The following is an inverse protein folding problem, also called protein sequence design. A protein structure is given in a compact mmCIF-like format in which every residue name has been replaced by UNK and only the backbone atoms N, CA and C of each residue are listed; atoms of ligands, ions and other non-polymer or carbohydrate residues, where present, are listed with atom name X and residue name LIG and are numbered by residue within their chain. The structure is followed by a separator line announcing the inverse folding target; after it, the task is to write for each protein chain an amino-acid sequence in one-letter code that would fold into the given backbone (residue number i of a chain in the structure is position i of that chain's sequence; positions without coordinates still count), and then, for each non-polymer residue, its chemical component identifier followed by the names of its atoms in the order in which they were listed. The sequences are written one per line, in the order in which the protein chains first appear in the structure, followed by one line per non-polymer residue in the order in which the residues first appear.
data_IF_986666395081
#
_entry.id   IF_986666395081
#
_cell.length_a   1.000
_cell.length_b   1.000
_cell.length_c   1.000
_cell.angle_alpha   90.00
_cell.angle_beta   90.00
_cell.angle_gamma   90.00
#
_symmetry.space_group_name_H-M   'P 1'
#
loop_
_entity.id
_entity.type
_entity.pdbx_description
1 polymer ?
#
# COMPACT_ATOMS: atom_id res chain seq x y z
N UNK A 1 10.35 -14.31 -31.06
CA UNK A 1 10.47 -14.87 -29.33
C UNK A 1 9.61 -13.44 -29.12
N UNK A 2 9.02 -13.85 -27.94
CA UNK A 2 7.82 -13.54 -27.44
C UNK A 2 9.16 -12.39 -26.49
N UNK A 3 8.32 -11.21 -26.59
CA UNK A 3 8.71 -9.85 -26.07
C UNK A 3 8.27 -10.10 -24.48
N UNK A 4 9.18 -9.35 -23.33
CA UNK A 4 8.58 -9.31 -22.00
C UNK A 4 8.56 -8.09 -21.60
N UNK A 5 7.58 -7.75 -20.82
CA UNK A 5 7.01 -6.30 -20.25
C UNK A 5 7.56 -6.48 -18.80
N UNK A 6 8.68 -5.76 -17.86
CA UNK A 6 9.19 -5.72 -16.63
C UNK A 6 7.39 -4.85 -15.68
N UNK A 7 7.35 -5.48 -14.15
CA UNK A 7 6.40 -4.82 -13.30
C UNK A 7 6.81 -3.30 -13.36
N UNK A 8 8.07 -2.34 -13.74
CA UNK A 8 8.11 -1.41 -13.65
C UNK A 8 7.63 -0.81 -15.03
N UNK A 9 7.95 -1.35 -16.01
CA UNK A 9 7.09 -0.67 -17.44
C UNK A 9 5.67 -0.69 -17.37
N UNK A 10 5.50 -1.65 -16.44
CA UNK A 10 3.85 -2.00 -16.37
C UNK A 10 3.37 -0.69 -15.55
N UNK A 11 3.96 -0.74 -14.59
CA UNK A 11 3.26 0.57 -13.68
C UNK A 11 3.88 1.86 -14.13
N UNK A 12 4.26 2.07 -14.67
CA UNK A 12 4.93 3.16 -15.59
C UNK A 12 3.68 3.57 -16.43
N UNK A 13 3.42 2.64 -17.09
CA UNK A 13 1.90 2.81 -18.07
C UNK A 13 0.80 3.10 -16.85
N UNK A 14 0.10 2.74 -16.03
CA UNK A 14 -0.79 3.03 -14.95
C UNK A 14 -0.46 4.43 -14.98
N UNK A 15 0.73 4.43 -14.16
CA UNK A 15 0.88 5.82 -13.95
C UNK A 15 0.92 7.00 -14.85
N UNK A 16 1.48 7.20 -15.88
CA UNK A 16 1.51 7.88 -17.32
C UNK A 16 -0.11 7.65 -17.75
N UNK A 17 -1.20 6.89 -17.18
CA UNK A 17 -2.34 6.55 -17.72
C UNK A 17 -2.14 6.34 -19.65
N UNK A 18 -1.23 5.27 -19.78
CA UNK A 18 -1.12 4.99 -21.03
C UNK A 18 -2.20 3.65 -21.35
N UNK A 19 -2.80 3.39 -23.09
CA UNK A 19 -3.21 3.10 -22.80
C UNK A 19 -2.44 1.35 -22.60
N UNK A 20 -3.64 0.07 -22.44
CA UNK A 20 -2.94 -0.83 -22.24
C UNK A 20 -3.97 -2.36 -22.78
N UNK A 21 -3.75 -3.15 -23.48
CA UNK A 21 -4.94 -4.58 -23.84
C UNK A 21 -4.18 -5.09 -22.91
N UNK A 22 -4.75 -5.79 -21.47
CA UNK A 22 -4.78 -6.95 -20.94
C UNK A 22 -5.50 -8.36 -21.37
N UNK A 23 -4.46 -9.16 -21.48
CA UNK A 23 -5.14 -10.89 -21.68
C UNK A 23 -5.21 -11.40 -20.56
N UNK A 24 -5.66 -11.75 -19.52
CA UNK A 24 -5.74 -12.78 -18.92
C UNK A 24 -6.39 -13.87 -18.37
N UNK A 25 -5.15 -14.48 -18.33
CA UNK A 25 -5.01 -16.19 -18.85
C UNK A 25 -5.48 -16.91 -17.94
N UNK A 26 -5.85 -16.01 -16.22
CA UNK A 26 -5.95 -16.94 -15.20
C UNK A 26 -7.89 -17.02 -15.09
N UNK A 27 -8.20 -17.82 -13.97
CA UNK A 27 -9.53 -18.31 -13.70
C UNK A 27 -10.70 -17.45 -13.59
N UNK A 28 -11.45 -17.04 -13.96
CA UNK A 28 -12.53 -16.42 -14.07
C UNK A 28 -12.69 -15.81 -12.31
N UNK A 29 -12.57 -16.49 -11.31
CA UNK A 29 -12.69 -15.88 -9.86
C UNK A 29 -11.76 -15.38 -9.81
N UNK A 30 -9.95 -15.72 -10.19
CA UNK A 30 -9.03 -14.94 -9.62
C UNK A 30 -8.98 -13.39 -10.48
N UNK A 31 -9.41 -13.36 -11.60
CA UNK A 31 -9.06 -11.67 -12.32
C UNK A 31 -10.77 -11.63 -11.87
N UNK A 32 -12.00 -11.87 -11.39
CA UNK A 32 -12.78 -11.04 -10.82
C UNK A 32 -11.95 -10.62 -9.35
N UNK A 33 -11.95 -11.35 -8.16
CA UNK A 33 -11.45 -11.15 -7.25
C UNK A 33 -10.50 -9.42 -7.36
N UNK A 34 -9.21 -9.97 -8.16
CA UNK A 34 -8.38 -8.71 -8.50
C UNK A 34 -7.79 -8.95 -9.78
N UNK A 35 -7.01 -7.68 -10.41
CA UNK A 35 -6.36 -7.24 -11.65
C UNK A 35 -5.34 -6.10 -11.39
N UNK A 36 -4.61 -6.05 -12.72
CA UNK A 36 -3.58 -4.77 -12.89
C UNK A 36 -5.08 -3.85 -13.55
N UNK A 37 -5.35 -2.76 -12.58
CA UNK A 37 -5.83 -1.39 -12.78
C UNK A 37 -5.03 -0.42 -13.81
N UNK A 38 -5.52 0.43 -14.38
CA UNK A 38 -5.45 1.29 -14.87
C UNK A 38 -6.63 2.29 -15.32
N UNK A 39 -6.68 3.45 -15.47
CA UNK A 39 -7.41 4.47 -15.96
C UNK A 39 -7.88 3.89 -17.91
N UNK A 40 -6.83 3.77 -18.85
CA UNK A 40 -6.98 3.67 -19.75
C UNK A 40 -6.58 1.72 -20.13
N UNK A 41 -6.76 1.50 -19.11
CA UNK A 41 -6.66 -0.33 -20.03
C UNK A 41 -7.79 -0.93 -20.17
N UNK A 42 -8.15 -1.68 -21.10
CA UNK A 42 -8.89 -3.08 -21.44
C UNK A 42 -8.76 -4.07 -21.50
N UNK A 43 -9.40 -5.27 -21.10
CA UNK A 43 -9.35 -6.49 -21.15
C UNK A 43 -10.34 -7.41 -21.38
N UNK A 44 -9.55 -8.82 -21.56
CA UNK A 44 -10.17 -9.57 -21.77
C UNK A 44 -9.78 -11.07 -21.29
N UNK A 45 -10.64 -11.38 -20.28
CA UNK A 45 -10.29 -12.57 -19.00
C UNK A 45 -10.38 -14.34 -20.01
N UNK A 46 -9.85 -14.74 -20.55
CA UNK A 46 -10.13 -16.32 -20.94
C UNK A 46 -9.13 -17.28 -20.62
N UNK A 47 -9.58 -18.17 -19.28
CA UNK A 47 -8.65 -19.33 -18.64
C UNK A 47 -7.64 -20.12 -19.62
N UNK A 48 -6.88 -20.18 -19.42
CA UNK A 48 -5.22 -21.41 -19.95
C UNK A 48 -5.80 -22.03 -20.14
N UNK A 49 -6.54 -23.16 -19.67
CA UNK A 49 -7.21 -23.99 -20.27
C UNK A 49 -8.15 -24.60 -21.37
N UNK A 50 -8.84 -22.76 -22.00
CA UNK A 50 -9.35 -22.74 -23.09
C UNK A 50 -8.72 -22.56 -24.18
N UNK A 51 -7.63 -22.54 -23.97
CA UNK A 51 -6.79 -21.39 -24.95
C UNK A 51 -5.34 -22.65 -25.20
N UNK A 52 -5.34 -23.92 -24.57
CA UNK A 52 -4.64 -25.16 -24.57
C UNK A 52 -4.32 -25.86 -26.25
N UNK A 53 -5.93 -26.23 -26.75
CA UNK A 53 -5.60 -26.54 -28.20
C UNK A 53 -5.58 -25.29 -29.06
N UNK A 54 -5.39 -24.34 -29.18
CA UNK A 54 -5.29 -23.05 -30.00
C UNK A 54 -5.99 -21.77 -29.44
N UNK A 55 -5.35 -20.62 -30.23
CA UNK A 55 -5.53 -19.16 -29.58
C UNK A 55 -6.84 -18.60 -30.51
N UNK A 56 -7.43 -19.42 -31.59
CA UNK A 56 -8.03 -18.65 -32.82
C UNK A 56 -9.38 -18.74 -32.56
N UNK A 57 -9.97 -18.70 -31.68
CA UNK A 57 -11.55 -18.22 -30.92
C UNK A 57 -11.61 -16.80 -30.30
N UNK A 58 -10.30 -16.37 -29.94
CA UNK A 58 -9.97 -15.22 -29.00
C UNK A 58 -9.15 -13.84 -30.31
N UNK A 59 -8.51 -14.48 -31.25
CA UNK A 59 -7.68 -13.45 -32.22
C UNK A 59 -8.69 -12.61 -32.66
N UNK A 60 -9.64 -12.53 -32.95
CA UNK A 60 -10.55 -11.76 -33.97
C UNK A 60 -11.51 -10.42 -32.72
N UNK A 61 -11.20 -11.10 -31.15
CA UNK A 61 -11.59 -10.02 -29.98
C UNK A 61 -10.49 -9.22 -29.73
N UNK A 62 -8.77 -9.50 -30.01
CA UNK A 62 -8.00 -8.49 -29.79
C UNK A 62 -7.75 -7.65 -30.31
N UNK A 63 -7.12 -6.34 -30.08
CA UNK A 63 -7.01 -5.26 -30.59
C UNK A 63 -5.59 -5.14 -31.27
N UNK A 64 -5.64 -4.32 -32.79
CA UNK A 64 -4.28 -4.56 -33.81
C UNK A 64 -3.51 -3.56 -33.88
N UNK A 65 -4.30 -2.15 -33.05
CA UNK A 65 -3.19 -1.55 -33.48
C UNK A 65 -2.84 -0.81 -31.82
N UNK A 66 -3.04 -1.83 -30.74
CA UNK A 66 -1.90 -1.47 -29.40
C UNK A 66 -1.44 -2.56 -29.08
N UNK A 67 -0.42 -2.51 -28.04
CA UNK A 67 0.06 -3.14 -27.13
C UNK A 67 -0.59 -4.65 -26.34
N UNK A 68 -0.71 -5.31 -26.61
CA UNK A 68 -0.82 -6.49 -25.56
C UNK A 68 -0.12 -7.34 -24.86
N UNK A 69 -0.41 -7.36 -23.44
CA UNK A 69 0.02 -8.16 -22.48
C UNK A 69 -1.00 -9.37 -21.90
N UNK A 70 -0.24 -10.20 -22.00
CA UNK A 70 -0.80 -11.48 -21.56
C UNK A 70 0.15 -11.50 -20.11
N UNK A 71 -1.42 -11.57 -19.29
CA UNK A 71 -0.92 -12.06 -17.93
C UNK A 71 -1.41 -13.27 -17.47
N UNK A 72 -0.54 -14.36 -16.26
CA UNK A 72 -1.47 -15.17 -15.39
C UNK A 72 -0.60 -15.08 -14.12
N UNK A 73 -0.63 -15.88 -13.06
CA UNK A 73 -0.06 -16.02 -12.02
C UNK A 73 1.18 -15.87 -11.84
N UNK A 74 2.26 -16.27 -12.14
CA UNK A 74 4.06 -16.56 -12.31
C UNK A 74 4.59 -16.43 -13.94
N UNK A 75 3.75 -16.18 -15.02
CA UNK A 75 4.15 -15.51 -16.66
C UNK A 75 4.28 -17.32 -17.55
N UNK A 76 4.32 -18.11 -16.90
CA UNK A 76 4.28 -19.81 -17.52
C UNK A 76 3.32 -19.98 -18.62
N UNK A 77 2.00 -19.81 -17.85
CA UNK A 77 0.88 -20.04 -18.72
C UNK A 77 0.97 -18.85 -19.87
N UNK A 78 1.31 -18.01 -19.85
CA UNK A 78 0.94 -16.28 -20.57
C UNK A 78 1.81 -16.64 -21.52
N UNK A 79 3.08 -17.23 -21.68
CA UNK A 79 4.33 -17.06 -22.30
C UNK A 79 3.95 -18.03 -23.43
N UNK A 80 2.99 -19.35 -23.40
CA UNK A 80 3.00 -20.49 -24.05
C UNK A 80 1.41 -19.68 -24.95
N UNK A 81 0.77 -18.62 -24.26
CA UNK A 81 -0.17 -18.30 -24.57
C UNK A 81 0.17 -17.20 -25.71
N UNK A 82 0.99 -16.36 -25.57
CA UNK A 82 1.79 -14.77 -26.22
C UNK A 82 2.89 -15.63 -27.51
N UNK A 83 3.28 -16.93 -27.63
CA UNK A 83 3.83 -17.32 -28.65
C UNK A 83 2.26 -18.29 -29.43
N UNK A 84 1.24 -18.90 -29.45
CA UNK A 84 0.64 -19.37 -29.93
C UNK A 84 -0.14 -17.67 -30.57
N UNK A 85 -0.26 -16.79 -29.90
CA UNK A 85 -0.70 -15.20 -30.45
C UNK A 85 -0.09 -14.73 -31.71
N UNK A 86 1.35 -15.01 -31.24
CA UNK A 86 2.22 -14.57 -32.58
C UNK A 86 2.51 -15.74 -33.68
N UNK A 87 2.71 -16.67 -33.35
CA UNK A 87 2.33 -17.36 -34.68
C UNK A 87 0.69 -17.38 -35.13
N UNK A 88 -0.31 -17.20 -34.47
CA UNK A 88 -1.45 -16.98 -35.57
C UNK A 88 -1.30 -15.69 -35.59
N UNK A 89 -0.29 -14.50 -36.15
CA UNK A 89 -0.14 -13.16 -37.14
C UNK A 89 -0.36 -12.43 -36.01
N UNK A 90 -0.80 -12.46 -34.56
CA UNK A 90 -1.13 -11.49 -33.92
C UNK A 90 0.06 -10.19 -33.36
N UNK A 91 0.33 -9.42 -33.99
CA UNK A 91 1.62 -8.35 -33.50
C UNK A 91 1.32 -7.40 -32.10
N UNK A 92 2.50 -7.07 -31.79
CA UNK A 92 2.57 -6.30 -30.34
C UNK A 92 2.14 -7.03 -28.84
N UNK A 93 2.82 -8.64 -28.94
CA UNK A 93 2.27 -9.20 -27.95
C UNK A 93 3.17 -8.99 -26.90
N UNK A 94 2.97 -9.10 -25.64
CA UNK A 94 4.13 -9.07 -24.49
C UNK A 94 3.67 -10.24 -23.45
N UNK A 95 4.51 -10.48 -22.70
CA UNK A 95 4.05 -11.23 -21.06
C UNK A 95 4.45 -10.21 -20.21
N UNK A 96 3.82 -10.39 -19.11
CA UNK A 96 4.64 -9.85 -18.12
C UNK A 96 5.72 -10.80 -17.00
N UNK A 97 6.94 -9.97 -16.73
CA UNK A 97 7.98 -10.90 -16.62
C UNK A 97 6.90 -10.66 -14.81
N UNK A 98 7.45 -12.64 -14.76
CA UNK A 98 7.06 -13.20 -13.64
C UNK A 98 5.70 -13.12 -13.19
N UNK A 99 4.60 -12.31 -13.85
CA UNK A 99 3.46 -12.72 -13.77
C UNK A 99 2.41 -11.78 -12.85
N UNK A 100 1.51 -12.06 -12.80
CA UNK A 100 0.52 -11.54 -11.60
C UNK A 100 1.22 -11.31 -9.78
N UNK A 101 2.04 -12.34 -9.92
CA UNK A 101 3.02 -12.65 -8.21
C UNK A 101 3.98 -11.26 -8.38
N UNK A 102 5.10 -11.09 -9.57
CA UNK A 102 5.83 -9.78 -9.65
C UNK A 102 4.87 -8.89 -9.47
N UNK A 103 4.03 -8.60 -10.01
CA UNK A 103 3.27 -7.04 -10.01
C UNK A 103 2.62 -7.13 -8.25
N UNK A 104 1.80 -8.09 -7.87
CA UNK A 104 1.52 -7.66 -6.10
C UNK A 104 3.10 -7.84 -5.28
N UNK A 105 3.68 -8.01 -5.67
CA UNK A 105 5.35 -7.77 -4.66
C UNK A 105 5.86 -6.72 -4.90
N UNK A 106 5.79 -5.73 -6.43
CA UNK A 106 6.37 -4.60 -7.04
C UNK A 106 6.00 -3.48 -6.12
N UNK A 107 7.59 -2.57 -5.85
CA UNK A 107 7.76 -1.32 -4.85
C UNK A 107 7.77 -0.23 -5.57
N UNK A 108 7.21 0.54 -6.69
CA UNK A 108 6.95 1.83 -7.13
C UNK A 108 7.98 3.18 -6.10
N UNK A 109 9.03 3.47 -6.07
CA UNK A 109 10.05 4.14 -5.53
C UNK A 109 9.37 5.98 -6.14
N UNK A 110 8.98 6.64 -5.68
CA UNK A 110 8.51 8.15 -5.74
C UNK A 110 8.95 9.09 -4.45
N UNK A 111 9.40 10.32 -5.56
CA UNK A 111 10.04 11.18 -4.46
C UNK A 111 8.67 12.18 -3.46
N UNK A 112 9.12 12.13 -2.59
CA UNK A 112 7.87 13.17 -1.93
C UNK A 112 8.37 14.41 -1.45
N UNK A 113 9.58 14.45 -1.38
CA UNK A 113 10.35 15.71 -1.02
C UNK A 113 11.65 15.70 -0.98
N UNK A 114 12.60 16.52 -0.99
CA UNK A 114 14.06 16.92 -1.10
C UNK A 114 14.31 18.81 -0.37
N UNK A 115 15.02 18.71 0.37
CA UNK A 115 16.25 20.08 0.38
C UNK A 115 17.32 19.82 0.94
N UNK A 116 18.01 20.60 1.51
CA UNK A 116 19.60 20.49 1.44
C UNK A 116 19.49 19.35 2.88
N UNK A 117 18.98 19.15 3.74
CA UNK A 117 18.76 18.58 5.12
C UNK A 117 17.78 17.33 5.27
N UNK A 118 17.09 17.00 4.04
CA UNK A 118 15.39 16.03 4.17
C UNK A 118 15.49 15.83 3.06
N UNK A 119 15.27 14.14 2.74
CA UNK A 119 14.83 13.70 1.58
C UNK A 119 14.06 12.46 2.24
N UNK A 120 12.76 12.63 1.72
CA UNK A 120 11.34 11.80 1.73
C UNK A 120 10.79 10.97 0.47
N UNK A 121 10.98 9.45 0.80
CA UNK A 121 11.12 8.87 -0.42
C UNK A 121 9.46 7.87 0.16
N UNK A 122 8.32 8.14 -0.95
CA UNK A 122 7.26 6.87 -0.51
C UNK A 122 7.53 5.49 -1.30
N UNK A 123 7.28 4.73 -0.72
CA UNK A 123 7.21 3.19 -1.62
C UNK A 123 5.58 2.70 -1.85
N UNK A 124 5.68 2.50 -3.06
CA UNK A 124 4.05 2.19 -3.55
C UNK A 124 3.79 0.91 -3.98
N UNK A 125 3.18 -0.10 -3.31
CA UNK A 125 2.98 -1.50 -3.64
C UNK A 125 2.15 -1.30 -4.46
N UNK A 126 1.95 -0.84 -6.06
CA UNK A 126 1.06 -0.72 -6.84
C UNK A 126 -0.56 -1.66 -6.76
N UNK A 127 0.37 -2.98 -6.25
CA UNK A 127 -0.56 -4.51 -6.77
C UNK A 127 -1.86 -4.62 -5.26
N UNK A 128 -0.70 -3.44 -4.15
CA UNK A 128 -2.19 -4.06 -3.34
C UNK A 128 -2.19 -2.83 -2.45
N UNK A 129 -2.27 -1.76 -3.00
CA UNK A 129 -2.12 -0.18 -2.31
C UNK A 129 -1.83 -0.21 -0.70
N UNK A 130 -0.91 -0.82 -0.59
CA UNK A 130 -0.20 -0.44 0.78
C UNK A 130 0.91 0.78 0.58
N UNK A 131 1.54 1.27 1.44
CA UNK A 131 2.39 2.39 1.21
C UNK A 131 3.13 2.41 2.26
N UNK A 132 5.20 2.51 2.42
CA UNK A 132 5.52 2.73 3.31
C UNK A 132 6.50 3.96 2.79
N UNK A 133 7.42 4.23 3.76
CA UNK A 133 8.37 5.35 3.46
C UNK A 133 9.75 5.81 4.29
N UNK A 134 10.82 6.08 3.14
CA UNK A 134 12.08 6.61 3.84
C UNK A 134 12.26 8.10 4.16
N UNK A 135 12.65 8.25 5.42
CA UNK A 135 12.98 10.26 5.64
C UNK A 135 14.39 9.86 5.86
N UNK A 136 15.18 10.89 5.30
CA UNK A 136 16.71 10.50 5.00
C UNK A 136 17.20 12.26 5.65
N UNK A 137 17.76 12.04 6.66
CA UNK A 137 18.66 13.33 7.21
C UNK A 137 20.22 13.05 7.65
N UNK A 138 21.07 14.23 7.00
CA UNK A 138 22.42 13.74 7.22
C UNK A 138 22.96 12.22 6.83
N UNK A 139 23.59 11.72 7.47
CA UNK A 139 23.91 10.10 7.32
C UNK A 139 23.13 8.82 8.08
N UNK A 140 21.51 9.75 8.37
CA UNK A 140 20.77 8.45 9.07
C UNK A 140 19.14 8.73 8.02
N UNK A 141 19.03 7.86 8.35
CA UNK A 141 17.55 6.88 7.39
C UNK A 141 16.57 6.33 8.66
N UNK A 142 15.17 6.92 8.78
CA UNK A 142 14.45 6.50 9.53
C UNK A 142 13.69 6.20 8.20
N UNK A 143 13.23 4.34 8.55
CA UNK A 143 11.70 3.78 7.65
C UNK A 143 10.37 3.74 8.25
N UNK A 144 9.51 3.79 7.83
CA UNK A 144 7.98 3.83 8.60
C UNK A 144 7.44 2.72 7.75
N UNK A 145 6.72 1.95 8.15
CA UNK A 145 5.18 1.01 7.84
C UNK A 145 6.24 0.13 6.80
N UNK A 146 7.66 -0.41 7.17
CA UNK A 146 8.14 -1.14 6.00
C UNK A 146 7.44 -2.22 5.30
N UNK A 147 7.06 -2.78 4.49
CA UNK A 147 6.50 -4.25 3.57
C UNK A 147 7.81 -5.08 3.88
N UNK A 148 7.35 -6.07 4.30
CA UNK A 148 8.87 -7.76 3.62
C UNK A 148 9.75 -7.53 3.15
N UNK A 149 9.39 -6.73 1.90
CA UNK A 149 10.38 -6.62 0.53
C UNK A 149 11.51 -6.03 0.84
N UNK A 150 12.44 -6.00 2.35
CA UNK A 150 13.20 -4.99 2.61
C UNK A 150 14.45 -4.85 1.58
N UNK A 151 14.75 -5.35 1.06
CA UNK A 151 16.11 -5.36 0.06
C UNK A 151 15.60 -3.77 -0.63
N UNK A 152 14.67 -3.51 -1.01
CA UNK A 152 14.32 -1.79 -2.05
C UNK A 152 14.45 -1.00 -0.49
N UNK A 153 14.65 -1.37 0.50
CA UNK A 153 14.91 -0.13 1.51
C UNK A 153 16.18 0.14 2.04
N UNK A 154 16.88 -1.28 1.49
CA UNK A 154 18.60 -1.16 1.64
C UNK A 154 19.08 -0.91 0.77
N UNK A 155 18.32 -1.25 -0.74
CA UNK A 155 19.23 -0.39 -1.90
C UNK A 155 19.07 1.08 -1.97
N UNK A 156 17.86 1.76 -1.35
CA UNK A 156 17.63 3.16 -1.55
C UNK A 156 18.57 3.77 -0.32
N UNK A 157 18.69 3.46 0.93
CA UNK A 157 19.87 3.61 1.51
C UNK A 157 21.19 3.75 0.81
N UNK A 158 21.13 2.83 0.26
CA UNK A 158 23.05 2.46 0.09
C UNK A 158 22.93 3.47 -1.45
N UNK A 159 21.65 3.69 -2.01
CA UNK A 159 22.35 4.55 -3.55
C UNK A 159 22.10 6.21 -2.81
N UNK A 160 21.72 6.40 -1.57
CA UNK A 160 21.47 7.44 -0.89
C UNK A 160 22.93 7.66 -0.08
N UNK A 161 23.58 6.48 -0.06
CA UNK A 161 25.01 6.40 1.08
C UNK A 161 24.78 7.28 2.62
N UNK A 162 23.36 6.42 2.81
CA UNK A 162 23.05 6.97 4.37
C UNK A 162 22.55 5.18 5.03
N UNK A 163 22.76 5.38 6.44
CA UNK A 163 22.42 4.32 7.13
C UNK A 163 21.16 4.20 7.86
N UNK A 164 20.15 3.41 7.45
CA UNK A 164 18.75 2.94 8.04
C UNK A 164 19.18 2.54 10.24
N UNK A 165 18.64 3.94 10.73
CA UNK A 165 19.39 3.84 12.13
C UNK A 165 17.71 3.70 12.89
N UNK A 166 16.83 4.22 11.80
CA UNK A 166 15.31 4.09 13.06
C UNK A 166 14.45 3.01 12.20
N UNK A 167 13.53 2.29 12.51
CA UNK A 167 12.44 2.04 11.81
C UNK A 167 10.94 1.80 13.15
N UNK A 168 9.91 2.21 12.28
CA UNK A 168 8.60 2.24 12.92
C UNK A 168 7.45 1.75 12.30
N UNK A 169 6.40 0.69 12.99
CA UNK A 169 5.33 0.48 12.32
C UNK A 169 4.42 1.39 13.29
N UNK A 170 3.04 2.18 11.92
CA UNK A 170 2.12 2.78 12.57
C UNK A 170 1.24 1.70 13.44
N UNK A 171 1.33 0.74 12.87
CA UNK A 171 0.56 -0.49 13.65
C UNK A 171 0.98 -1.64 13.02
N UNK A 172 0.57 -2.92 13.85
CA UNK A 172 0.88 -3.97 13.02
C UNK A 172 -0.18 -4.67 12.18
N UNK A 173 -0.22 -4.26 10.96
CA UNK A 173 -0.84 -4.39 9.46
C UNK A 173 -2.02 -5.69 9.64
N UNK A 174 -2.46 -5.57 8.76
CA UNK A 174 -3.93 -7.02 9.21
C UNK A 174 -4.09 -7.46 7.56
N UNK A 175 -3.59 -6.50 6.70
CA UNK A 175 -3.66 -7.42 5.40
C UNK A 175 -1.94 -7.59 4.22
N UNK A 176 -1.16 -6.74 5.00
CA UNK A 176 0.07 -7.57 4.98
C UNK A 176 1.20 -7.70 6.02
N UNK A 177 2.75 -8.26 5.37
CA UNK A 177 3.32 -8.60 6.76
C UNK A 177 4.86 -7.73 6.83
N UNK A 178 4.73 -7.41 7.80
CA UNK A 178 5.73 -6.08 8.16
C UNK A 178 7.17 -6.57 8.13
N UNK A 179 8.04 -5.74 7.30
CA UNK A 179 9.32 -5.62 7.38
C UNK A 179 9.75 -5.15 8.31
N UNK A 180 9.79 -4.45 9.51
CA UNK A 180 10.37 -3.49 10.39
C UNK A 180 11.40 -4.96 11.34
N UNK A 181 11.08 -6.21 11.61
CA UNK A 181 11.49 -6.67 12.63
C UNK A 181 12.64 -7.36 11.63
N UNK A 182 12.62 -7.75 10.54
CA UNK A 182 13.69 -8.76 9.36
C UNK A 182 14.46 -7.20 9.49
N UNK A 183 14.09 -6.23 8.74
CA UNK A 183 15.11 -5.20 8.33
C UNK A 183 15.88 -4.63 9.67
N UNK A 184 15.70 -4.11 10.78
CA UNK A 184 15.61 -4.50 11.98
C UNK A 184 16.80 -5.01 12.39
N UNK A 185 16.82 -6.32 12.14
CA UNK A 185 18.18 -7.59 12.18
C UNK A 185 19.01 -7.05 11.74
N UNK A 186 18.96 -6.95 9.93
CA UNK A 186 19.84 -6.89 9.00
C UNK A 186 20.56 -5.82 8.95
N UNK A 187 19.95 -4.31 9.72
CA UNK A 187 20.34 -3.31 9.83
C UNK A 187 21.15 -2.47 10.68
N UNK A 188 20.46 -3.29 12.12
CA UNK A 188 21.20 -3.29 13.33
C UNK A 188 20.40 -1.53 14.02
N UNK A 189 19.53 -1.56 13.15
CA UNK A 189 18.46 0.11 13.69
C UNK A 189 17.48 -0.51 14.75
N UNK A 190 17.53 0.66 15.49
CA UNK A 190 16.13 0.62 16.57
C UNK A 190 14.68 0.24 15.97
N UNK A 191 14.11 -0.78 16.35
CA UNK A 191 12.81 -0.98 15.76
C UNK A 191 11.91 -0.49 16.78
N UNK A 192 10.97 0.24 16.19
CA UNK A 192 9.63 0.91 17.37
C UNK A 192 8.50 0.35 17.43
N UNK A 193 7.38 0.12 18.47
CA UNK A 193 6.66 -0.26 17.93
C UNK A 193 5.84 0.50 19.30
N UNK A 194 4.16 0.36 19.29
CA UNK A 194 3.74 -0.10 20.45
C UNK A 194 3.04 -1.34 21.21
N UNK A 195 3.04 -1.04 22.25
CA UNK A 195 3.22 -2.37 22.90
C UNK A 195 1.91 -3.25 22.67
N UNK A 196 0.54 -2.13 23.11
CA UNK A 196 -0.24 -2.78 22.49
C UNK A 196 -0.85 -3.56 21.02
N UNK A 197 -0.14 -3.06 20.82
CA UNK A 197 0.18 -4.53 19.16
C UNK A 197 -0.24 -5.74 19.17
N UNK A 198 0.50 -5.99 20.67
CA UNK A 198 1.13 -7.47 20.91
C UNK A 198 1.84 -8.19 20.63
N UNK A 199 3.12 -8.03 20.08
CA UNK A 199 4.00 -8.29 19.31
C UNK A 199 4.69 -8.57 20.83
N UNK A 200 5.32 -10.51 20.04
CA UNK A 200 6.29 -11.32 21.35
C UNK A 200 7.80 -11.25 20.64
N UNK A 201 8.32 -10.42 19.95
CA UNK A 201 9.60 -10.21 19.88
C UNK A 201 10.33 -9.34 20.51
N UNK A 202 11.26 -8.55 20.46
CA UNK A 202 12.03 -7.74 21.16
C UNK A 202 11.55 -6.13 20.08
N UNK A 203 11.39 -5.27 20.50
CA UNK A 203 11.44 -3.45 19.93
C UNK A 203 11.36 -2.66 21.05
N UNK A 204 11.62 -1.49 20.84
CA UNK A 204 11.71 -0.35 21.67
C UNK A 204 10.30 0.07 21.21
N UNK A 205 9.62 0.46 22.61
CA UNK A 205 8.31 0.48 23.64
C UNK A 205 8.04 1.92 22.64
N UNK A 206 6.79 2.31 21.71
CA UNK A 206 6.74 3.80 21.20
C UNK A 206 6.25 4.71 22.90
N UNK A 207 5.75 4.78 23.45
CA UNK A 207 5.16 4.69 24.91
C UNK A 207 6.26 5.51 25.65
N UNK A 208 7.18 5.02 25.58
CA UNK A 208 8.32 5.54 26.24
C UNK A 208 8.84 6.76 25.72
N UNK A 209 8.51 7.39 24.44
CA UNK A 209 8.88 8.27 23.52
C UNK A 209 7.54 9.16 22.92
N UNK A 210 7.86 10.46 23.69
CA UNK A 210 6.88 11.67 22.75
C UNK A 210 8.01 12.25 21.58
N UNK A 211 9.46 12.12 21.44
CA UNK A 211 9.23 12.64 20.62
C UNK A 211 10.78 11.73 19.90
N UNK A 212 11.76 11.09 18.94
CA UNK A 212 12.24 10.28 18.61
C UNK A 212 13.31 11.45 17.76
N UNK A 213 14.23 12.33 18.37
CA UNK A 213 15.39 12.92 17.34
C UNK A 213 16.80 12.09 16.90
N UNK A 214 16.92 12.51 15.47
CA UNK A 214 18.06 12.34 14.77
C UNK A 214 18.49 13.20 14.04
N UNK A 215 19.99 13.46 13.69
CA UNK A 215 20.17 14.32 12.85
C UNK A 215 18.92 15.88 12.50
N UNK A 216 18.80 16.54 11.56
CA UNK A 216 17.51 17.00 11.72
C UNK A 216 15.84 16.92 11.62
N UNK A 217 15.65 15.36 11.88
CA UNK A 217 14.60 15.35 12.22
C UNK A 217 14.38 15.33 13.74
N UNK A 218 12.88 15.66 13.95
CA UNK A 218 11.94 15.81 15.01
C UNK A 218 11.27 14.79 14.60
N UNK A 219 10.35 13.91 15.40
CA UNK A 219 9.69 13.10 15.20
C UNK A 219 8.76 12.57 16.66
N UNK A 220 7.67 13.44 16.20
CA UNK A 220 6.56 13.35 17.59
C UNK A 220 5.80 12.47 16.89
N UNK A 221 5.86 11.56 18.12
CA UNK A 221 5.26 10.13 18.10
C UNK A 221 3.70 10.53 19.03
N UNK A 222 2.72 11.19 17.74
CA UNK A 222 1.68 11.00 18.14
C UNK A 222 0.37 9.99 18.71
N UNK A 223 1.18 9.41 19.29
CA UNK A 223 -0.32 8.26 20.71
C UNK A 223 -1.47 9.02 20.59
N UNK A 224 -1.84 9.17 19.54
CA UNK A 224 -3.46 9.27 19.56
C UNK A 224 -3.99 7.52 19.95
N UNK A 225 -4.62 7.46 20.87
CA UNK A 225 -5.78 6.49 21.22
C UNK A 225 -6.14 6.75 19.69
N UNK A 226 -5.50 6.35 18.57
CA UNK A 226 -6.45 6.54 17.21
C UNK A 226 -6.96 4.57 17.02
N UNK A 227 -7.91 4.29 17.85
CA UNK A 227 -8.36 3.11 17.36
C UNK A 227 -9.49 3.66 16.60
N UNK A 228 -8.75 3.83 15.56
CA UNK A 228 -9.64 3.76 13.76
C UNK A 228 -9.18 2.18 13.74
N UNK A 229 -7.96 1.94 13.20
CA UNK A 229 -7.74 0.40 13.07
C UNK A 229 -7.37 -0.39 13.70
N UNK A 230 -6.79 -0.19 14.82
CA UNK A 230 -6.24 -1.12 15.94
C UNK A 230 -5.94 0.06 17.24
N UNK A 231 -6.08 -0.80 18.41
CA UNK A 231 -5.67 0.01 19.94
C UNK A 231 -4.22 0.31 19.64
N UNK A 232 -3.48 0.07 18.82
CA UNK A 232 -2.13 1.01 19.17
C UNK A 232 -1.71 1.73 17.51
N UNK A 233 -2.80 1.47 17.33
CA UNK A 233 -2.71 2.62 15.79
C UNK A 233 -2.12 4.32 16.22
N UNK A 234 -0.72 4.54 15.75
CA UNK A 234 -0.13 5.61 16.31
C UNK A 234 0.42 5.98 14.60
N UNK A 235 0.37 7.64 14.92
CA UNK A 235 0.97 8.64 14.07
C UNK A 235 2.19 8.82 14.05
N UNK A 236 2.61 9.56 13.12
CA UNK A 236 3.97 10.15 12.82
C UNK A 236 4.47 11.96 12.61
N UNK A 237 5.02 12.33 13.39
CA UNK A 237 4.94 14.00 12.71
C UNK A 237 5.94 14.36 12.98
N UNK A 238 6.61 14.44 11.59
CA UNK A 238 8.08 14.84 11.39
C UNK A 238 8.34 16.51 11.77
N UNK A 239 9.12 17.42 11.49
CA UNK A 239 9.00 18.53 11.85
C UNK A 239 8.11 19.48 11.96
N UNK A 240 6.78 18.96 12.12
CA UNK A 240 6.02 20.16 12.08
C UNK A 240 5.30 19.91 10.23
N UNK A 241 5.66 19.11 9.53
CA UNK A 241 5.31 19.20 8.33
C UNK A 241 4.61 18.00 7.77
N UNK A 242 5.43 17.11 7.93
CA UNK A 242 4.70 15.58 7.69
C UNK A 242 4.23 14.90 8.37
N UNK A 243 2.86 14.39 8.08
CA UNK A 243 2.15 13.67 8.88
C UNK A 243 2.14 12.45 8.24
N UNK A 244 3.27 11.66 8.84
CA UNK A 244 2.62 9.74 8.52
C UNK A 244 1.37 9.10 9.02
N UNK A 245 0.61 8.98 8.78
CA UNK A 245 -0.82 8.80 9.60
C UNK A 245 -1.21 7.56 9.67
N UNK A 246 -0.46 6.32 9.40
CA UNK A 246 -0.74 5.28 8.96
C UNK A 246 -2.32 4.83 8.45
N UNK A 247 -3.25 4.05 9.00
CA UNK A 247 -4.39 3.80 9.01
C UNK A 247 -5.66 4.55 9.69
N UNK A 248 -4.89 6.00 9.76
CA UNK A 248 -5.98 7.03 10.49
C UNK A 248 -6.73 7.75 9.55
N UNK A 249 -6.15 8.24 8.56
CA UNK A 249 -5.82 9.22 7.39
C UNK A 249 -5.71 9.40 6.17
N UNK A 250 -6.37 9.13 5.68
CA UNK A 250 -6.41 8.57 3.79
C UNK A 250 -6.40 9.86 3.04
N UNK A 251 -5.48 9.84 1.87
CA UNK A 251 -6.51 11.16 1.00
C UNK A 251 -7.82 11.14 0.86
N UNK A 252 -8.20 9.86 0.46
CA UNK A 252 -10.06 9.75 0.03
C UNK A 252 -10.78 10.04 1.15
N UNK A 253 -10.61 9.74 2.79
CA UNK A 253 -11.18 9.43 4.09
C UNK A 253 -10.52 9.92 5.34
N UNK A 254 -10.89 8.96 5.94
CA UNK A 254 -10.73 8.47 7.51
C UNK A 254 -10.46 6.61 7.86
N UNK A 255 -9.91 6.47 8.11
CA UNK A 255 -9.93 4.41 8.25
C UNK A 255 -11.03 4.62 9.17
N UNK A 256 -11.22 3.10 9.10
CA UNK A 256 -12.17 2.65 9.63
C UNK A 256 -12.01 1.90 10.92
N UNK A 257 -12.90 2.05 11.64
CA UNK A 257 -13.27 1.66 13.27
C UNK A 257 -13.45 -0.14 13.56
N UNK A 258 -13.63 -0.82 12.46
CA UNK A 258 -14.28 -1.94 12.38
C UNK A 258 -13.50 -3.34 12.55
N UNK A 259 -11.85 -3.31 12.33
CA UNK A 259 -11.61 -4.59 12.36
C UNK A 259 -11.38 -5.59 13.71
N UNK A 260 -11.97 -5.10 14.81
CA UNK A 260 -11.71 -5.53 16.20
C UNK A 260 -13.45 -5.42 16.72
N UNK A 261 -14.25 -5.24 16.36
CA UNK A 261 -15.64 -5.67 16.33
C UNK A 261 -16.04 -4.90 17.68
N UNK A 262 -15.30 -3.72 18.07
CA UNK A 262 -15.88 -2.68 18.62
C UNK A 262 -15.95 -0.80 17.79
N UNK A 263 -16.90 -1.13 17.39
CA UNK A 263 -17.26 0.09 16.09
C UNK A 263 -17.10 1.44 16.74
N UNK A 264 -18.56 1.40 17.92
CA UNK A 264 -18.74 2.46 18.54
C UNK A 264 -17.97 3.30 19.32
N UNK A 265 -17.12 1.87 20.09
CA UNK A 265 -16.12 2.56 21.24
C UNK A 265 -14.99 3.25 20.59
N UNK A 266 -14.78 2.77 19.59
CA UNK A 266 -13.50 3.32 18.27
C UNK A 266 -14.08 4.58 17.13
N UNK A 267 -15.33 4.27 17.25
CA UNK A 267 -15.93 5.82 16.24
C UNK A 267 -15.60 7.01 17.39
N UNK A 268 -15.98 6.57 18.42
CA UNK A 268 -15.85 7.90 19.45
C UNK A 268 -13.82 8.23 19.76
N UNK A 269 -12.98 7.81 19.89
CA UNK A 269 -11.63 7.74 19.87
C UNK A 269 -11.38 8.36 18.42
N UNK A 270 -11.88 8.04 17.39
CA UNK A 270 -11.85 8.72 15.56
C UNK A 270 -12.24 10.26 15.78
N UNK A 271 -13.40 10.26 16.45
CA UNK A 271 -14.33 11.61 16.70
C UNK A 271 -12.97 12.19 17.13
N UNK A 272 -12.14 11.82 18.35
CA UNK A 272 -11.77 12.97 19.46
C UNK A 272 -10.09 13.45 18.79
N UNK A 273 -9.62 12.32 18.15
CA UNK A 273 -8.58 12.32 17.06
C UNK A 273 -8.67 13.48 15.91
N UNK A 274 -9.77 13.45 15.34
CA UNK A 274 -10.08 14.50 14.07
C UNK A 274 -10.35 15.32 14.21
N UNK A 275 -11.48 16.17 15.85
CA UNK A 275 -11.65 17.03 15.87
C UNK A 275 -10.98 17.97 17.18
N UNK A 276 -9.74 16.92 18.17
CA UNK A 276 -8.88 17.42 18.98
C UNK A 276 -7.84 17.77 18.46
N UNK A 277 -7.08 16.59 18.15
CA UNK A 277 -5.42 16.74 17.74
C UNK A 277 -5.35 17.33 16.33
N UNK A 278 -6.45 16.60 15.17
CA UNK A 278 -5.79 17.06 14.05
C UNK A 278 -6.47 18.44 14.10
N UNK A 279 -7.07 18.67 14.18
CA UNK A 279 -7.78 20.10 14.52
C UNK A 279 -6.85 21.06 14.65
N UNK A 280 -6.22 21.06 15.49
CA UNK A 280 -4.81 21.62 15.60
C UNK A 280 -4.01 22.41 14.74
N UNK A 281 -3.59 21.06 13.63
CA UNK A 281 -2.54 20.80 12.87
C UNK A 281 -2.91 21.83 12.12
N UNK A 282 -2.23 22.93 11.14
CA UNK A 282 -2.12 23.47 9.69
C UNK A 282 -2.86 22.53 8.78
N UNK A 283 -3.35 23.49 7.76
CA UNK A 283 -3.58 23.14 6.79
C UNK A 283 -2.50 22.74 5.67
N UNK A 284 -1.23 23.35 5.76
CA UNK A 284 -0.25 23.22 4.55
C UNK A 284 0.38 21.93 5.17
N UNK A 285 -0.21 20.75 6.55
CA UNK A 285 0.57 19.98 7.05
C UNK A 285 0.26 18.76 5.49
N UNK A 286 1.88 17.75 4.93
CA UNK A 286 1.01 17.20 4.15
C UNK A 286 0.62 15.50 5.12
N UNK A 287 -0.09 15.02 4.77
CA UNK A 287 -0.85 13.31 5.06
C UNK A 287 -0.38 12.71 3.87
N UNK A 288 0.71 11.38 4.49
CA UNK A 288 1.02 10.26 3.85
C UNK A 288 0.55 9.06 4.95
N UNK A 289 -0.41 8.62 4.18
CA UNK A 289 -1.29 7.45 4.91
C UNK A 289 -0.22 6.13 4.34
N UNK A 290 -0.55 5.09 5.17
CA UNK A 290 -0.38 3.48 5.54
C UNK A 290 -0.89 2.79 3.63
N UNK A 291 -1.73 3.43 3.37
CA UNK A 291 -2.92 2.74 2.33
C UNK A 291 -3.52 3.82 1.76
N UNK A 292 -3.61 3.40 0.34
CA UNK A 292 -4.91 3.99 -1.10
C UNK A 292 -5.79 3.31 -1.54
N UNK A 293 -6.71 3.56 -1.81
CA UNK A 293 -7.76 2.81 -2.12
C UNK A 293 -7.74 2.47 -4.22
N UNK A 294 -7.76 3.91 -4.23
CA UNK A 294 -7.44 4.29 -6.13
C UNK A 294 -5.94 4.89 -6.57
N UNK A 295 -5.21 4.39 -6.82
CA UNK A 295 -4.31 5.20 -7.24
C UNK A 295 -4.19 6.72 -8.08
N UNK A 296 -5.47 6.08 -8.99
CA UNK A 296 -5.79 7.18 -10.20
C UNK A 296 -6.09 8.30 -9.58
N UNK A 297 -7.27 8.17 -8.32
CA UNK A 297 -7.62 9.26 -7.46
C UNK A 297 -7.10 9.89 -6.69
N UNK A 298 -5.68 8.83 -5.83
CA UNK A 298 -4.98 9.47 -4.86
C UNK A 298 -3.70 10.02 -4.95
N UNK A 299 -2.57 9.22 -5.92
CA UNK A 299 -2.28 9.98 -6.52
C UNK A 299 -2.22 11.41 -7.43
N UNK A 300 -0.91 12.24 -6.40
CA UNK A 300 -1.35 13.58 -6.94
C UNK A 300 -0.04 13.88 -7.80
N UNK A 301 -0.30 14.99 -8.82
CA UNK A 301 0.81 15.40 -9.76
C UNK A 301 2.48 15.60 -9.50
N UNK A 302 2.29 15.36 -8.02
CA UNK A 302 4.01 15.12 -7.99
C UNK A 302 4.44 13.68 -7.99
N UNK A 303 3.95 12.89 -8.64
CA UNK A 303 3.69 11.15 -8.33
C UNK A 303 3.68 10.40 -7.15
N UNK A 304 2.97 11.30 -5.99
CA UNK A 304 2.63 10.08 -4.64
C UNK A 304 1.92 10.31 -4.43
N UNK A 305 1.34 9.61 -3.35
CA UNK A 305 0.10 9.40 -2.75
C UNK A 305 -0.03 10.14 -1.75
N UNK A 306 -0.79 11.51 -1.84
CA UNK A 306 -0.87 12.11 -0.12
C UNK A 306 -0.93 13.68 -0.87
N UNK A 307 -1.27 14.45 0.01
CA UNK A 307 -2.04 15.46 0.16
C UNK A 307 -1.86 16.46 1.36
N UNK A 308 -2.44 18.12 1.01
CA UNK A 308 -2.44 18.78 2.17
C UNK A 308 -3.31 18.50 3.06
N UNK A 309 -3.12 18.67 4.19
CA UNK A 309 -4.44 18.42 5.03
C UNK A 309 -5.34 19.43 4.59
N UNK A 310 -5.18 20.79 4.74
CA UNK A 310 -6.55 21.23 4.08
C UNK A 310 -7.12 20.92 3.00
N UNK A 311 -7.19 20.66 1.68
CA UNK A 311 -7.46 19.66 1.22
C UNK A 311 -7.93 18.77 1.03
N UNK A 312 -7.65 17.51 2.14
CA UNK A 312 -8.08 16.67 2.75
C UNK A 312 -9.63 16.71 3.26
N UNK A 313 -9.64 18.09 4.48
CA UNK A 313 -10.77 18.61 5.01
C UNK A 313 -11.95 18.98 4.22
N UNK A 314 -11.24 19.57 3.07
CA UNK A 314 -12.33 20.25 2.17
C UNK A 314 -12.98 19.06 1.13
N UNK A 315 -12.48 17.89 1.25
CA UNK A 315 -13.12 17.05 0.51
C UNK A 315 -13.87 15.75 1.27
N UNK A 316 -13.54 15.71 2.54
CA UNK A 316 -13.99 14.69 3.33
C UNK A 316 -14.79 15.42 4.57
N UNK A 317 -16.23 15.59 3.95
CA UNK A 317 -17.22 15.74 4.81
C UNK A 317 -16.95 15.29 6.46
N UNK A 318 -16.83 13.73 6.81
CA UNK A 318 -16.15 13.20 8.34
C UNK A 318 -15.23 14.60 8.61
N UNK A 319 -14.84 15.05 7.89
CA UNK A 319 -13.72 16.25 8.85
C UNK A 319 -14.44 17.80 8.98
N UNK A 320 -15.50 17.78 8.67
CA UNK A 320 -16.27 19.02 8.71
C UNK A 320 -17.08 19.69 9.50
N UNK A 321 -16.61 19.86 11.08
CA UNK A 321 -16.92 20.01 12.32
C UNK A 321 -18.89 19.55 12.43
N UNK A 322 -18.87 18.04 12.71
CA UNK A 322 -19.98 17.11 12.78
C UNK A 322 -20.50 17.26 14.12
N UNK A 323 -21.33 17.07 14.19
CA UNK A 323 -21.66 16.94 15.76
C UNK A 323 -21.35 15.30 15.89
N UNK A 324 -20.97 14.72 17.21
CA UNK A 324 -20.39 13.94 17.65
C UNK A 324 -20.89 12.59 17.35
N UNK A 325 -22.30 12.79 17.61
CA UNK A 325 -23.80 11.76 17.36
C UNK A 325 -23.31 11.42 15.75
N UNK A 326 -23.77 12.19 15.13
CA UNK A 326 -23.45 12.59 13.55
C UNK A 326 -22.98 11.53 13.16
N UNK A 327 -21.21 12.19 13.35
CA UNK A 327 -19.79 11.71 12.97
C UNK A 327 -19.68 10.17 13.19
N UNK A 328 -20.12 9.59 14.69
CA UNK A 328 -20.26 8.25 15.12
C UNK A 328 -21.04 7.16 14.00
N UNK A 329 -22.75 7.60 13.55
CA UNK A 329 -23.27 7.52 12.83
C UNK A 329 -22.87 6.79 11.57
N UNK A 330 -22.13 8.02 10.97
CA UNK A 330 -21.66 8.11 9.17
C UNK A 330 -20.59 7.13 9.48
N UNK A 331 -19.41 6.95 10.70
CA UNK A 331 -18.47 5.71 10.43
C UNK A 331 -18.75 4.63 10.59
N UNK A 332 -20.13 4.43 11.48
CA UNK A 332 -20.93 2.66 11.88
C UNK A 332 -21.27 2.65 10.35
N UNK A 333 -22.02 3.27 9.43
CA UNK A 333 -22.58 3.16 8.02
C UNK A 333 -21.25 2.79 7.68
N UNK A 334 -20.43 3.18 7.20
CA UNK A 334 -19.44 3.53 6.72
C UNK A 334 -18.49 2.06 6.94
N UNK A 335 -18.27 1.51 8.00
CA UNK A 335 -17.47 0.30 8.74
C UNK A 335 -18.31 -1.05 7.65
N UNK A 336 -17.65 -2.14 6.74
CA UNK A 336 -17.92 -2.88 6.40
C UNK A 336 -16.79 -4.12 7.14
N UNK A 337 -17.97 -4.96 7.69
CA UNK A 337 -17.52 -6.45 8.03
C UNK A 337 -16.49 -7.01 7.56
N UNK A 338 -16.54 -6.98 6.22
CA UNK A 338 -15.70 -8.18 5.69
C UNK A 338 -14.04 -7.49 5.76
N UNK A 339 -13.79 -8.52 6.65
CA UNK A 339 -12.45 -8.93 6.85
C UNK A 339 -11.56 -9.81 5.39
N UNK A 340 -9.96 -8.93 5.72
CA UNK A 340 -9.37 -9.66 4.85
C UNK A 340 -9.24 -11.10 5.11
N UNK A 341 -9.36 -12.45 3.86
CA UNK A 341 -9.93 -13.36 4.75
C UNK A 341 -8.56 -14.53 5.91
N UNK A 342 -7.54 -13.54 5.14
CA UNK A 342 -5.98 -13.88 5.76
C UNK A 342 -5.25 -13.07 7.10
N UNK A 343 -6.47 -12.28 7.36
CA UNK A 343 -6.20 -11.60 8.71
C UNK A 343 -5.63 -11.94 9.61
N UNK A 344 -6.31 -13.24 10.25
CA UNK A 344 -5.39 -13.67 11.71
C UNK A 344 -4.24 -14.32 11.69
N UNK A 345 -3.91 -14.69 10.47
CA UNK A 345 -2.48 -15.41 10.15
C UNK A 345 -1.92 -14.02 9.73
N UNK A 346 -1.97 -13.12 8.97
CA UNK A 346 -1.25 -12.01 9.05
C UNK A 346 -1.11 -11.35 10.60
N UNK A 347 -2.11 -11.14 11.11
CA UNK A 347 -1.64 -10.78 12.66
C UNK A 347 -0.41 -11.65 13.66
N UNK A 348 -1.12 -12.80 13.32
CA UNK A 348 0.04 -13.32 13.79
C UNK A 348 1.42 -13.99 13.90
N UNK A 349 1.38 -13.67 12.49
CA UNK A 349 2.66 -13.42 12.07
C UNK A 349 3.61 -12.07 12.45
N UNK A 350 2.54 -11.06 12.11
CA UNK A 350 3.53 -9.91 12.36
C UNK A 350 3.36 -9.46 13.75
N UNK A 351 2.70 -10.45 14.63
CA UNK A 351 3.30 -10.19 16.55
C UNK A 351 3.99 -11.31 16.72
N UNK A 352 4.97 -12.01 15.91
CA UNK A 352 5.78 -12.83 15.95
C UNK A 352 5.10 -14.35 16.51
N UNK A 353 4.18 -14.45 16.75
CA UNK A 353 3.35 -15.68 17.45
C UNK A 353 3.27 -17.10 16.44
N UNK A 354 3.23 -16.71 14.79
CA UNK A 354 3.33 -17.36 13.31
C UNK A 354 4.85 -17.23 12.82
N UNK A 355 5.37 -18.30 12.79
CA UNK A 355 6.57 -18.24 11.11
C UNK A 355 5.78 -19.23 10.37
N UNK A 356 6.41 -18.79 9.12
CA UNK A 356 5.94 -19.64 7.83
C UNK A 356 6.80 -19.24 6.66
N UNK A 357 6.77 -20.04 5.65
CA UNK A 357 7.98 -19.64 4.81
C UNK A 357 7.51 -18.65 3.96
N UNK A 358 8.92 -17.89 2.78
CA UNK A 358 8.36 -17.55 1.84
C UNK A 358 6.82 -17.64 0.94
N UNK A 359 6.96 -18.76 0.44
CA UNK A 359 5.72 -19.16 -0.44
C UNK A 359 4.15 -19.17 0.51
N UNK A 360 4.10 -19.77 1.36
CA UNK A 360 2.98 -19.20 2.10
C UNK A 360 3.07 -17.56 2.66
N UNK A 361 3.92 -16.78 2.50
CA UNK A 361 4.06 -15.18 3.30
C UNK A 361 3.62 -14.73 1.88
N UNK A 362 3.62 -15.26 0.66
CA UNK A 362 3.04 -14.96 -0.44
C UNK A 362 1.85 -15.45 -0.60
N UNK A 363 1.42 -16.59 -0.46
CA UNK A 363 -0.12 -16.89 -0.78
C UNK A 363 -0.93 -16.10 0.18
N UNK A 364 -0.85 -15.82 1.47
CA UNK A 364 -1.09 -14.89 2.33
C UNK A 364 -1.53 -13.73 2.25
N UNK A 365 -0.48 -13.09 1.54
CA UNK A 365 -0.69 -11.05 0.80
C UNK A 365 -1.12 -11.11 -0.70
N UNK A 366 -1.28 -12.69 -1.71
CA UNK A 366 -2.12 -12.08 -2.87
C UNK A 366 -3.58 -11.87 -2.79
N UNK A 367 -3.95 -10.95 -3.66
CA UNK A 367 -5.67 -10.70 -3.67
C UNK A 367 -5.61 -8.76 -3.86
N UNK A 368 -6.81 -8.92 -3.63
CA UNK A 368 -6.85 -6.57 -3.72
C UNK A 368 -6.19 -6.52 -2.33
N UNK A 369 -6.73 -4.89 -2.59
CA UNK A 369 -6.58 -4.30 -1.88
C UNK A 369 -7.99 -4.49 -0.35
N UNK A 370 -7.78 -4.78 0.31
CA UNK A 370 -9.27 -4.76 1.35
C UNK A 370 -9.38 -4.05 2.23
N UNK A 371 -7.86 -3.27 3.12
CA UNK A 371 -7.53 -2.19 4.12
C UNK A 371 -8.15 -0.83 3.53
N UNK A 372 -8.39 -0.75 2.37
CA UNK A 372 -8.12 0.96 1.95
C UNK A 372 -9.85 1.10 0.91
N UNK A 373 -10.62 -0.11 1.38
CA UNK A 373 -11.80 -0.19 1.17
C UNK A 373 -12.55 1.36 0.42
N UNK A 374 -12.58 1.41 -1.11
CA UNK A 374 -13.44 2.72 -1.64
C UNK A 374 -14.17 3.74 -0.37
N UNK A 375 -13.52 4.50 -0.34
CA UNK A 375 -13.73 5.62 0.21
C UNK A 375 -14.43 7.25 -0.96
N UNK A 376 -14.94 6.34 -1.82
CA UNK A 376 -15.63 6.76 -2.80
C UNK A 376 -17.27 6.71 -2.89
N UNK A 377 -17.71 7.98 -2.84
CA UNK A 377 -19.31 8.38 -2.86
C UNK A 377 -20.11 7.45 -3.43
N UNK A 378 -20.86 7.27 -2.69
CA UNK A 378 -22.24 6.93 -3.94
C UNK A 378 -22.52 8.30 -4.66
#
# INVERSE_FOLDING_TARGET
MVKEMTVQQMTEKVLNKESLFILDVRNESDFRDWKIEGENFAYLNVPYFELIDGVDSIVDRLPKDQDIVVVCAKGGSAAFVAEQLTEAGVDNVYTLAGGMQAWSEHLHQAKVYEDDQLKIYQFIRVGKGCLSYMVISGSEALVVDPLRFIDVYEQAAQQEGVKITHIVDSHLHADHLSGGKALAERTGATYYLMKSEGAVFDFEPLEQHETIDFENVHLEVLAVKTPGHTPGSVSFFVNGKWLFSGDTIFVGGLGRPDLGGKVAEWAEDLYHTVYEKVAAMADDVIVLPAHYANLDEEINAEGYVGDTLGRIRARNEMMQNKPKDEFIDLVIQSANTETPPNFEDIVAINRGLKTVDIETQRELEIGPNRCALHHTHA
#
